data_IF_218184480127
#
_entry.id   IF_218184480127
#
_cell.length_a   1.000
_cell.length_b   1.000
_cell.length_c   1.000
_cell.angle_alpha   90.00
_cell.angle_beta   90.00
_cell.angle_gamma   90.00
#
_symmetry.space_group_name_H-M   'P 1'
#
loop_
_entity.id
_entity.type
_entity.pdbx_description
1 polymer ?
#
# COMPACT_ATOMS: atom_id res chain seq x y z
N UNK A 1 -13.51 9.57 -0.75
CA UNK A 1 -12.07 10.25 0.01
C UNK A 1 -12.13 10.51 1.63
N UNK A 2 -13.03 10.78 1.92
CA UNK A 2 -13.59 11.54 3.39
C UNK A 2 -13.74 9.88 4.30
N UNK A 3 -13.82 9.37 3.85
CA UNK A 3 -14.24 7.81 4.49
C UNK A 3 -12.99 6.95 4.72
N UNK A 4 -11.52 7.03 4.08
CA UNK A 4 -10.36 6.45 4.10
C UNK A 4 -9.51 6.93 5.48
N UNK A 5 -9.10 5.87 6.02
CA UNK A 5 -8.01 5.98 7.40
C UNK A 5 -7.08 7.64 6.61
N UNK A 6 -6.58 7.81 7.62
CA UNK A 6 -5.07 9.06 7.90
C UNK A 6 -4.04 8.40 6.97
N UNK A 7 -4.20 6.81 7.58
CA UNK A 7 -2.62 6.44 6.96
C UNK A 7 -2.51 6.38 5.69
N UNK A 8 -3.90 5.87 4.50
CA UNK A 8 -4.23 6.07 3.67
C UNK A 8 -4.39 6.94 2.68
N UNK A 9 -4.77 8.76 3.09
CA UNK A 9 -4.77 9.61 2.74
C UNK A 9 -3.06 10.13 2.80
N UNK A 10 -2.29 9.42 3.71
CA UNK A 10 -1.31 10.01 3.79
C UNK A 10 -0.45 9.31 2.63
N UNK A 11 -0.71 8.31 2.12
CA UNK A 11 0.22 7.18 1.00
C UNK A 11 -0.63 7.73 -0.40
N UNK A 12 -1.63 8.34 -0.05
CA UNK A 12 -2.23 9.00 -1.37
C UNK A 12 -1.80 10.13 -1.58
N UNK A 13 -1.47 10.76 -0.51
CA UNK A 13 -0.57 12.24 -1.04
C UNK A 13 0.69 12.05 -1.61
N UNK A 14 1.69 10.94 -0.77
CA UNK A 14 2.81 10.99 -0.94
C UNK A 14 2.99 10.07 -2.72
N UNK A 15 2.17 9.13 -2.67
CA UNK A 15 2.37 8.63 -4.75
C UNK A 15 1.98 9.69 -5.01
N UNK A 16 0.63 10.68 -5.12
CA UNK A 16 0.42 11.93 -5.69
C UNK A 16 1.67 12.62 -6.31
N UNK A 17 2.67 13.04 -4.89
CA UNK A 17 3.79 13.64 -4.66
C UNK A 17 4.46 13.31 -5.91
N UNK A 18 4.59 11.82 -6.03
CA UNK A 18 6.10 11.36 -6.73
C UNK A 18 5.64 11.61 -8.77
N UNK A 19 4.33 11.82 -8.48
CA UNK A 19 3.97 11.81 -10.11
C UNK A 19 3.89 10.89 -11.12
N UNK A 20 4.39 10.00 -10.76
CA UNK A 20 4.80 8.82 -11.70
C UNK A 20 3.34 7.61 -12.09
N UNK A 21 3.28 7.25 -13.16
CA UNK A 21 2.49 6.67 -13.52
C UNK A 21 3.11 5.17 -12.58
N UNK A 22 3.50 4.74 -12.36
CA UNK A 22 3.97 3.52 -11.57
C UNK A 22 3.13 4.13 -10.08
N UNK A 23 3.51 5.29 -10.15
CA UNK A 23 2.90 5.49 -8.35
C UNK A 23 1.50 5.90 -8.64
N UNK A 24 1.22 6.38 -9.44
CA UNK A 24 -0.80 6.48 -9.46
C UNK A 24 -0.99 4.65 -9.36
N UNK A 25 -0.34 3.87 -10.48
CA UNK A 25 -0.62 2.58 -10.27
C UNK A 25 -0.83 1.79 -8.93
N UNK A 26 0.12 2.37 -8.11
CA UNK A 26 0.46 1.80 -6.60
C UNK A 26 -0.87 2.30 -6.31
N UNK A 27 -1.12 3.44 -6.07
CA UNK A 27 -2.22 4.17 -5.61
C UNK A 27 -3.59 3.35 -5.26
N UNK A 28 -3.73 3.42 -7.11
CA UNK A 28 -4.59 2.11 -7.02
C UNK A 28 -5.23 1.87 -6.49
N UNK A 29 -3.82 0.89 -6.36
CA UNK A 29 -4.28 -0.61 -5.55
C UNK A 29 -4.39 -0.77 -4.39
N UNK A 30 -3.04 0.54 -3.89
CA UNK A 30 -3.34 0.67 -2.26
C UNK A 30 -4.94 1.21 -1.66
N UNK A 31 -5.53 1.98 -2.45
CA UNK A 31 -7.21 1.94 -2.07
C UNK A 31 -7.74 0.93 -2.25
N UNK A 32 -7.52 0.38 -3.35
CA UNK A 32 -8.17 -0.83 -3.35
C UNK A 32 -7.98 -2.50 -2.84
N UNK A 33 -6.75 -2.50 -2.06
CA UNK A 33 -6.39 -3.17 -1.05
C UNK A 33 -7.18 -2.66 0.15
N UNK A 34 -7.50 -1.60 0.43
CA UNK A 34 -8.10 -1.24 1.63
C UNK A 34 -9.41 -1.31 1.38
N UNK A 35 -10.13 -1.50 0.40
CA UNK A 35 -11.53 -1.45 0.37
C UNK A 35 -12.17 -2.89 -0.06
N UNK A 36 -11.31 -2.97 -0.70
CA UNK A 36 -11.54 -4.93 -0.61
C UNK A 36 -11.09 -5.79 0.61
N UNK A 37 -9.98 -5.51 1.38
CA UNK A 37 -9.48 -6.48 2.07
C UNK A 37 -9.20 -6.16 3.56
N UNK A 38 -9.71 -4.52 3.58
CA UNK A 38 -9.22 -3.71 5.20
C UNK A 38 -8.15 -4.06 5.02
N UNK A 39 -6.69 -3.91 4.73
CA UNK A 39 -5.32 -3.80 4.85
C UNK A 39 -5.34 -2.27 4.46
N UNK A 40 -4.01 -2.30 5.38
CA UNK A 40 -3.75 -0.59 5.16
C UNK A 40 -2.39 -0.47 4.75
N UNK A 41 -1.53 0.10 4.05
CA UNK A 41 -0.49 0.40 3.52
C UNK A 41 0.50 1.77 3.90
N UNK A 42 1.15 1.69 4.88
CA UNK A 42 1.81 2.49 5.35
C UNK A 42 2.79 2.91 5.09
N UNK A 43 3.26 3.90 3.85
CA UNK A 43 4.61 4.15 3.28
C UNK A 43 5.03 5.32 3.96
N UNK A 44 6.41 5.02 4.63
CA UNK A 44 7.21 6.11 5.18
C UNK A 44 8.66 6.01 4.18
N UNK A 45 8.26 7.68 3.45
CA UNK A 45 9.63 7.60 2.90
C UNK A 45 11.22 7.72 3.69
N UNK A 46 12.31 7.23 3.34
CA UNK A 46 13.45 7.15 3.93
C UNK A 46 14.38 7.84 2.72
N UNK A 47 16.14 7.72 3.01
CA UNK A 47 16.76 7.99 2.22
C UNK A 47 17.04 7.04 1.45
N UNK A 48 16.95 7.12 -0.17
CA UNK A 48 16.66 6.28 -1.05
C UNK A 48 15.64 4.49 -1.09
N UNK A 49 14.87 5.06 -0.14
CA UNK A 49 14.25 3.77 0.18
C UNK A 49 12.91 4.28 0.70
N UNK A 50 12.04 3.58 0.31
CA UNK A 50 10.52 3.36 1.33
C UNK A 50 10.47 2.20 2.33
N UNK A 51 10.29 2.73 3.53
CA UNK A 51 9.83 1.60 4.48
C UNK A 51 7.90 1.38 4.06
N UNK A 52 7.62 0.12 4.23
CA UNK A 52 6.43 -0.30 4.08
C UNK A 52 5.68 -1.23 4.69
N UNK A 53 4.64 -0.49 5.61
CA UNK A 53 3.96 -1.71 6.49
C UNK A 53 2.69 -2.42 6.00
N UNK A 54 2.21 -3.36 5.53
CA UNK A 54 0.81 -3.87 5.69
C UNK A 54 0.37 -4.53 6.72
N UNK A 55 -0.83 -3.82 7.23
CA UNK A 55 -1.51 -4.05 8.81
C UNK A 55 -3.09 -3.88 8.31
N UNK A 56 -3.54 -5.25 8.97
CA UNK A 56 -4.88 -5.56 8.91
C UNK A 56 -5.08 -5.73 10.48
N UNK A 57 -6.31 -4.65 10.34
CA UNK A 57 -6.61 -4.03 11.80
C UNK A 57 -5.25 -3.99 12.66
N UNK A 58 -5.05 -4.11 13.61
CA UNK A 58 -4.00 -3.84 14.47
C UNK A 58 -3.09 -4.49 14.25
N UNK A 59 -3.07 -5.94 13.41
CA UNK A 59 -1.92 -6.78 13.46
C UNK A 59 -0.84 -6.60 11.98
N UNK A 60 0.00 -6.69 12.35
CA UNK A 60 1.30 -6.08 10.81
C UNK A 60 1.58 -7.14 9.89
N UNK A 61 1.20 -6.91 8.90
CA UNK A 61 1.05 -8.60 8.27
C UNK A 61 2.27 -8.68 7.36
N UNK A 62 2.95 -7.53 6.93
CA UNK A 62 4.06 -7.62 6.39
C UNK A 62 5.20 -6.27 6.53
N UNK A 63 6.63 -6.41 6.66
CA UNK A 63 6.77 -5.10 6.69
C UNK A 63 8.23 -5.20 5.18
N UNK A 64 8.45 -4.21 4.89
CA UNK A 64 9.82 -4.51 3.78
C UNK A 64 10.35 -3.01 3.29
N UNK A 65 10.96 -3.30 2.79
CA UNK A 65 12.02 -1.70 1.96
C UNK A 65 11.98 -2.27 0.82
N UNK A 66 11.66 -0.72 0.11
CA UNK A 66 11.78 -1.03 -1.31
C UNK A 66 12.35 -0.06 -1.72
N UNK A 67 13.03 0.06 -2.88
CA UNK A 67 13.98 1.16 -3.46
C UNK A 67 13.16 2.18 -4.72
N UNK A 68 12.26 1.37 -5.18
CA UNK A 68 11.42 2.03 -6.03
C UNK A 68 9.97 1.45 -6.06
N UNK A 69 8.86 2.74 -5.94
CA UNK A 69 7.73 2.64 -5.75
C UNK A 69 7.30 1.58 -6.51
N UNK A 70 7.47 1.04 -7.86
CA UNK A 70 7.12 -0.36 -8.56
C UNK A 70 7.30 -0.91 -8.08
N UNK A 71 7.67 -1.77 -7.17
CA UNK A 71 8.09 -2.91 -6.88
C UNK A 71 6.65 -3.55 -5.96
N UNK A 72 5.73 -2.40 -5.70
CA UNK A 72 5.04 -2.73 -4.87
C UNK A 72 3.95 -2.66 -5.38
N UNK A 73 3.59 -3.10 -6.88
CA UNK A 73 2.85 -3.22 -7.82
C UNK A 73 3.20 -5.11 -7.54
N UNK A 74 3.73 -5.75 -7.81
CA UNK A 74 3.62 -7.19 -7.98
C UNK A 74 3.52 -7.41 -6.01
N UNK A 75 4.26 -6.98 -4.80
CA UNK A 75 3.67 -6.81 -3.45
C UNK A 75 2.60 -7.19 -3.13
N UNK A 76 2.05 -6.39 -3.43
CA UNK A 76 0.56 -5.93 -3.21
C UNK A 76 -0.39 -6.73 -3.96
N UNK A 77 -0.17 -6.77 -5.07
CA UNK A 77 -1.23 -8.08 -6.10
C UNK A 77 -0.73 -9.69 -5.74
N UNK A 78 0.64 -9.65 -5.04
CA UNK A 78 0.57 -11.10 -3.99
C UNK A 78 -0.11 -11.19 -2.59
N UNK A 79 -0.01 -10.22 -2.04
CA UNK A 79 -1.07 -9.91 -1.13
C UNK A 79 -2.04 -10.29 -1.17
N UNK A 80 -3.02 -9.97 -2.15
CA UNK A 80 -4.30 -9.94 -2.70
C UNK A 80 -4.56 -11.63 -2.67
N UNK A 81 -3.65 -11.92 -3.64
CA UNK A 81 -4.21 -13.07 -3.97
C UNK A 81 -3.98 -14.43 -2.62
N UNK A 82 -2.76 -13.93 -1.61
CA UNK A 82 -3.09 -14.74 -0.51
C UNK A 82 -4.16 -14.33 0.66
N UNK A 83 -4.37 -13.41 0.78
CA UNK A 83 -5.66 -13.28 1.47
C UNK A 83 -7.08 -13.32 0.52
N UNK A 84 -7.09 -13.31 -0.35
CA UNK A 84 -7.85 -13.74 -1.30
C UNK A 84 -8.79 -14.97 -1.11
N UNK A 85 -7.43 -16.15 -0.73
CA UNK A 85 -7.61 -18.12 -0.71
C UNK A 85 -7.39 -17.79 0.70
N UNK A 86 -7.34 -17.02 1.70
CA UNK A 86 -7.12 -17.20 3.26
C UNK A 86 -8.89 -16.81 3.68
N UNK A 87 -9.48 -15.54 3.05
CA UNK A 87 -10.69 -15.00 3.16
C UNK A 87 -11.55 -16.10 2.93
N UNK A 88 -11.58 -16.63 1.41
CA UNK A 88 -12.68 -17.38 1.23
C UNK A 88 -13.21 -18.54 1.87
#
# INVERSE_FOLDING_TARGET
>A
MDSLPKTIKQAYLLLRALNTREAIDVLKLVVYLYREFSIKAVITPKIEKFIVQFKYKDDQLLQLKVKEIKELKEVINTLMKSKGEIIK
#
